data_IF_585322705225
#
_entry.id   IF_585322705225
#
_cell.length_a   1.000
_cell.length_b   1.000
_cell.length_c   1.000
_cell.angle_alpha   90.00
_cell.angle_beta   90.00
_cell.angle_gamma   90.00
#
_symmetry.space_group_name_H-M   'P 1'
#
loop_
_entity.id
_entity.type
_entity.pdbx_description
1 polymer ?
#
# COMPACT_ATOMS: atom_id res chain seq x y z
N UNK A 1 1.96 -37.52 -3.95
CA UNK A 1 1.68 -35.72 -3.91
C UNK A 1 2.32 -35.53 -2.55
N UNK A 2 2.20 -36.50 -1.19
CA UNK A 2 2.67 -36.47 0.22
C UNK A 2 3.95 -36.38 0.14
N UNK A 3 4.60 -37.10 -0.81
CA UNK A 3 6.00 -37.66 -0.64
C UNK A 3 7.15 -36.43 -1.27
N UNK A 4 6.29 -35.19 -2.32
CA UNK A 4 6.78 -34.44 -2.61
C UNK A 4 7.08 -32.89 -1.92
N UNK A 5 6.21 -33.27 -0.91
CA UNK A 5 6.08 -31.88 0.43
C UNK A 5 7.27 -32.53 1.66
N UNK A 6 7.37 -33.45 1.65
CA UNK A 6 8.35 -34.26 2.92
C UNK A 6 9.52 -33.90 2.14
N UNK A 7 10.08 -34.63 0.98
CA UNK A 7 11.03 -34.64 0.08
C UNK A 7 11.46 -32.73 0.53
N UNK A 8 10.73 -32.05 0.23
CA UNK A 8 11.18 -30.46 0.29
C UNK A 8 11.21 -29.80 1.45
N UNK A 9 10.10 -30.31 2.57
CA UNK A 9 10.49 -30.05 3.83
C UNK A 9 11.84 -30.41 4.79
N UNK A 10 12.16 -31.68 4.43
CA UNK A 10 13.59 -32.30 4.90
C UNK A 10 15.19 -31.45 4.00
N UNK A 11 14.21 -31.01 2.88
CA UNK A 11 15.11 -30.70 1.96
C UNK A 11 15.52 -28.89 2.43
N UNK A 12 14.51 -28.05 2.99
CA UNK A 12 14.87 -27.11 3.44
C UNK A 12 15.02 -26.85 5.18
N UNK A 13 14.89 -28.52 5.90
CA UNK A 13 15.94 -28.28 7.25
C UNK A 13 17.30 -28.95 6.89
N UNK A 14 17.29 -29.45 5.95
CA UNK A 14 18.93 -29.96 5.53
C UNK A 14 19.35 -29.02 4.91
N UNK A 15 18.77 -27.83 4.07
CA UNK A 15 19.93 -26.39 3.64
C UNK A 15 19.68 -25.65 4.88
N UNK A 16 19.01 -25.66 5.80
CA UNK A 16 18.91 -24.95 6.97
C UNK A 16 20.30 -24.62 7.29
N UNK A 17 21.07 -26.20 7.64
CA UNK A 17 22.15 -26.86 8.02
C UNK A 17 23.52 -26.98 6.61
N UNK A 18 23.22 -26.64 5.66
CA UNK A 18 24.21 -27.29 4.54
C UNK A 18 23.96 -25.92 3.44
N UNK A 19 23.00 -24.59 3.44
CA UNK A 19 23.30 -23.82 2.37
C UNK A 19 24.55 -22.89 3.06
N UNK A 20 25.29 -23.05 2.45
CA UNK A 20 26.17 -21.09 2.34
C UNK A 20 26.06 -20.36 1.78
N UNK A 21 25.68 -19.20 3.30
CA UNK A 21 25.25 -17.99 2.47
C UNK A 21 26.30 -16.98 1.92
N UNK A 22 25.90 -15.90 1.28
CA UNK A 22 26.68 -14.96 -0.21
C UNK A 22 27.96 -14.64 1.43
N UNK A 23 28.08 -14.46 2.72
CA UNK A 23 28.66 -14.20 3.52
C UNK A 23 28.93 -14.83 4.90
N UNK A 24 29.14 -16.16 5.09
CA UNK A 24 29.27 -17.29 5.88
C UNK A 24 28.95 -16.74 7.02
N UNK A 25 28.11 -16.01 7.49
CA UNK A 25 27.37 -15.80 8.74
C UNK A 25 25.88 -16.51 8.78
N UNK A 26 25.64 -17.26 9.54
CA UNK A 26 24.56 -17.70 9.80
C UNK A 26 23.53 -16.82 10.53
N UNK A 27 22.09 -17.82 10.64
CA UNK A 27 21.20 -16.35 10.53
C UNK A 27 21.49 -15.85 12.42
N UNK A 28 21.57 -16.84 13.63
CA UNK A 28 21.88 -16.60 14.47
C UNK A 28 23.32 -15.42 14.86
N UNK A 29 24.32 -15.55 14.36
CA UNK A 29 25.13 -14.64 13.92
C UNK A 29 24.41 -13.37 13.96
N UNK A 30 23.77 -13.40 12.52
CA UNK A 30 23.66 -11.89 12.08
C UNK A 30 22.24 -11.32 13.00
N UNK A 31 21.37 -12.00 13.87
CA UNK A 31 21.15 -11.96 15.01
C UNK A 31 21.76 -11.25 16.41
N UNK A 32 22.68 -11.80 16.67
CA UNK A 32 23.65 -11.45 17.72
C UNK A 32 24.41 -10.24 17.28
N UNK A 33 24.88 -10.11 16.02
CA UNK A 33 25.50 -9.01 15.70
C UNK A 33 24.80 -7.54 15.22
N UNK A 34 23.38 -7.92 15.29
CA UNK A 34 22.07 -6.75 15.44
C UNK A 34 21.56 -6.45 16.60
N UNK A 35 21.24 -7.57 17.41
CA UNK A 35 20.41 -7.27 18.75
C UNK A 35 20.69 -6.13 19.37
N UNK A 36 19.92 -5.54 20.28
CA UNK A 36 19.75 -4.38 21.16
C UNK A 36 20.68 -4.78 22.08
N UNK A 37 21.44 -3.91 22.97
CA UNK A 37 21.96 -4.16 24.46
C UNK A 37 20.92 -5.34 25.38
N UNK A 38 20.09 -5.00 24.94
CA UNK A 38 19.00 -5.96 26.13
C UNK A 38 18.50 -6.67 25.54
N UNK A 39 19.02 -7.80 23.88
CA UNK A 39 18.38 -8.73 23.30
C UNK A 39 17.22 -8.41 22.30
N UNK A 40 16.97 -7.05 22.18
CA UNK A 40 15.74 -7.01 21.19
C UNK A 40 16.11 -6.72 20.00
N UNK A 41 15.47 -7.50 18.94
CA UNK A 41 15.48 -7.60 17.76
C UNK A 41 14.57 -7.67 16.67
N UNK A 42 14.34 -6.64 15.64
CA UNK A 42 13.40 -6.38 14.96
C UNK A 42 13.24 -7.14 13.50
N UNK A 43 12.65 -8.19 13.19
CA UNK A 43 12.67 -9.19 12.18
C UNK A 43 11.38 -9.07 11.12
N UNK A 44 11.60 -8.56 10.01
CA UNK A 44 10.58 -8.16 9.09
C UNK A 44 11.20 -9.76 7.86
N UNK A 45 10.16 -10.28 7.25
CA UNK A 45 10.22 -10.89 5.99
C UNK A 45 9.40 -10.09 4.80
N UNK A 46 10.55 -10.34 3.42
CA UNK A 46 10.48 -10.00 2.64
C UNK A 46 10.98 -10.78 1.01
N UNK A 47 10.14 -10.78 -0.03
CA UNK A 47 11.00 -11.22 -0.86
C UNK A 47 11.00 -10.06 -2.32
N UNK A 48 11.41 -10.58 -3.22
CA UNK A 48 11.90 -9.67 -4.21
C UNK A 48 10.43 -8.74 -5.03
N UNK A 49 8.96 -9.34 -4.84
CA UNK A 49 8.18 -8.95 -5.14
C UNK A 49 7.60 -7.87 -4.33
N UNK A 50 7.70 -7.55 -2.97
CA UNK A 50 7.47 -6.94 -2.02
C UNK A 50 9.14 -5.94 -1.71
N UNK A 51 9.53 -6.03 -2.48
CA UNK A 51 10.95 -5.13 -2.32
C UNK A 51 10.49 -3.81 -2.20
N UNK A 52 9.82 -2.89 -3.00
CA UNK A 52 9.24 -1.50 -3.09
C UNK A 52 8.63 -1.48 -1.63
N UNK A 53 7.91 -2.22 -0.87
CA UNK A 53 7.02 -2.34 0.49
C UNK A 53 8.20 -2.26 1.46
N UNK A 54 9.35 -3.09 1.41
CA UNK A 54 10.34 -2.85 2.69
C UNK A 54 11.35 -1.52 2.77
N UNK A 55 11.49 -1.30 1.04
CA UNK A 55 12.10 0.12 1.03
C UNK A 55 10.67 1.19 1.55
N UNK A 56 10.09 1.15 1.53
CA UNK A 56 8.93 2.27 1.98
C UNK A 56 8.90 2.02 3.64
N UNK A 57 9.24 0.77 4.19
CA UNK A 57 8.95 0.72 5.45
C UNK A 57 10.40 1.10 5.98
N UNK A 58 11.67 0.63 5.72
CA UNK A 58 13.01 1.32 6.21
C UNK A 58 12.89 3.15 6.01
N UNK A 59 12.38 3.59 4.68
CA UNK A 59 12.05 4.99 4.79
C UNK A 59 11.48 5.45 5.80
N UNK A 60 9.72 5.25 6.02
CA UNK A 60 8.42 5.37 6.61
C UNK A 60 8.89 5.15 8.10
N UNK A 61 9.76 4.19 8.03
CA UNK A 61 9.62 3.42 10.05
C UNK A 61 10.78 3.33 10.67
N UNK A 62 11.93 2.81 9.97
CA UNK A 62 13.09 2.51 10.66
C UNK A 62 14.31 3.54 10.50
N UNK A 63 14.48 4.29 9.37
CA UNK A 63 15.39 5.62 9.37
C UNK A 63 15.14 6.67 10.35
N UNK A 64 13.85 7.10 10.34
CA UNK A 64 13.62 8.36 10.98
C UNK A 64 14.08 7.82 12.25
N UNK A 65 13.43 7.02 12.97
CA UNK A 65 13.52 6.22 14.29
C UNK A 65 14.66 5.99 14.35
N UNK A 66 15.52 5.83 13.73
CA UNK A 66 16.90 5.30 14.05
C UNK A 66 17.23 4.03 14.58
N UNK A 67 16.11 2.87 14.35
CA UNK A 67 16.18 1.48 14.20
C UNK A 67 17.19 0.95 13.93
N UNK A 68 18.12 0.12 14.54
CA UNK A 68 19.24 -0.38 13.86
C UNK A 68 19.14 -1.85 13.71
N UNK A 69 18.67 -2.09 14.99
CA UNK A 69 18.67 -3.92 15.77
C UNK A 69 17.86 -4.06 14.52
N UNK A 70 17.64 -4.40 13.40
CA UNK A 70 16.98 -5.02 12.45
C UNK A 70 17.48 -5.98 11.65
N UNK A 71 17.07 -6.43 11.41
CA UNK A 71 16.98 -8.06 10.08
C UNK A 71 16.29 -7.99 8.76
N UNK A 72 16.24 -7.79 8.07
CA UNK A 72 15.37 -8.55 7.36
C UNK A 72 15.58 -9.92 6.54
N UNK A 73 14.89 -10.84 6.43
CA UNK A 73 14.85 -12.15 6.28
C UNK A 73 13.66 -12.07 5.33
N UNK A 74 14.97 -12.08 3.58
CA UNK A 74 14.07 -12.77 2.71
C UNK A 74 14.43 -14.48 2.17
N UNK A 75 13.49 -14.53 1.36
CA UNK A 75 13.28 -15.80 0.62
C UNK A 75 13.87 -15.51 -0.60
N UNK A 76 14.89 -14.91 -1.49
CA UNK A 76 15.46 -14.79 -2.26
C UNK A 76 16.31 -13.83 -2.05
N UNK A 77 17.79 -14.19 -2.96
CA UNK A 77 19.08 -13.22 -2.85
C UNK A 77 19.13 -11.94 -3.90
N UNK A 78 18.65 -11.64 -4.76
CA UNK A 78 18.00 -10.59 -5.03
C UNK A 78 17.54 -9.77 -4.24
N UNK A 79 16.42 -9.82 -3.62
CA UNK A 79 15.95 -8.92 -2.57
C UNK A 79 16.94 -8.27 -1.35
N UNK A 80 17.67 -9.37 -0.84
CA UNK A 80 18.66 -9.38 -0.07
C UNK A 80 19.99 -8.19 -0.63
N UNK A 81 20.40 -8.20 -1.57
CA UNK A 81 21.38 -7.66 -2.54
C UNK A 81 20.75 -6.21 -2.88
N UNK A 82 19.80 -6.04 -2.87
CA UNK A 82 19.17 -4.78 -3.35
C UNK A 82 18.93 -3.96 -2.38
N UNK A 83 18.37 -4.85 -0.74
CA UNK A 83 18.02 -4.01 0.23
C UNK A 83 19.44 -3.44 0.58
N UNK A 84 20.53 -3.92 0.75
CA UNK A 84 21.63 -3.33 1.00
C UNK A 84 22.15 -2.68 0.20
N UNK A 85 22.26 -2.80 -1.16
CA UNK A 85 23.04 -1.92 -2.15
C UNK A 85 22.54 -0.57 -1.61
N UNK A 86 20.76 -0.49 -1.72
CA UNK A 86 20.10 1.05 -1.69
C UNK A 86 20.39 1.27 -0.49
N UNK A 87 20.04 1.01 0.70
CA UNK A 87 19.70 1.03 1.95
C UNK A 87 20.91 0.77 3.18
N UNK A 88 21.62 0.02 2.34
CA UNK A 88 23.01 -0.72 3.88
C UNK A 88 22.50 -1.12 4.86
N UNK A 89 21.07 -2.08 4.86
CA UNK A 89 20.35 -2.72 5.75
C UNK A 89 20.89 -4.08 5.93
N UNK A 90 20.95 -4.85 7.13
CA UNK A 90 21.23 -6.11 7.47
C UNK A 90 20.21 -6.72 6.73
N UNK A 91 20.34 -7.97 5.71
CA UNK A 91 19.12 -8.89 5.16
C UNK A 91 19.89 -10.11 5.28
N UNK A 92 19.44 -11.42 5.84
CA UNK A 92 19.68 -13.05 6.15
C UNK A 92 18.67 -13.54 4.84
N UNK A 93 19.55 -14.07 3.47
CA UNK A 93 18.76 -14.95 3.18
C UNK A 93 18.26 -16.03 3.61
N UNK A 94 17.10 -16.78 3.91
CA UNK A 94 16.98 -17.73 4.85
C UNK A 94 16.84 -19.10 4.27
N UNK A 95 16.28 -19.34 2.71
CA UNK A 95 16.50 -20.42 1.61
C UNK A 95 16.42 -19.39 0.34
N UNK A 96 16.71 -20.42 -0.59
CA UNK A 96 17.04 -19.91 -2.59
C UNK A 96 15.56 -20.37 -2.51
N UNK A 97 14.24 -20.07 -3.01
CA UNK A 97 13.42 -20.54 -3.32
C UNK A 97 13.25 -19.90 -4.78
N UNK A 98 13.57 -20.95 -6.32
CA UNK A 98 13.06 -21.07 -7.00
C UNK A 98 11.97 -20.37 -7.90
N UNK A 99 10.62 -20.42 -7.06
CA UNK A 99 9.89 -19.86 -7.65
C UNK A 99 9.49 -17.95 -7.00
N UNK A 100 10.97 -17.39 -6.40
CA UNK A 100 10.65 -16.30 -5.69
C UNK A 100 10.31 -14.97 -6.11
N UNK A 101 10.21 -15.04 -7.92
CA UNK A 101 9.66 -14.31 -8.75
C UNK A 101 7.88 -13.88 -9.07
N UNK A 102 7.27 -15.26 -8.51
CA UNK A 102 5.78 -15.32 -8.63
C UNK A 102 5.19 -14.28 -7.63
N UNK A 103 3.87 -13.10 -7.81
CA UNK A 103 3.57 -13.27 -7.21
C UNK A 103 2.26 -13.69 -6.39
N UNK A 104 2.58 -14.15 -5.44
CA UNK A 104 1.88 -15.05 -4.25
C UNK A 104 0.30 -14.32 -3.75
N UNK A 105 -0.78 -14.65 -3.70
CA UNK A 105 -2.26 -13.92 -3.12
C UNK A 105 -2.49 -14.25 -1.30
N UNK A 106 -2.68 -13.88 -1.23
CA UNK A 106 -3.06 -14.26 0.14
C UNK A 106 -4.02 -15.56 -0.02
N UNK A 107 -3.69 -16.73 0.70
CA UNK A 107 -4.67 -17.72 0.70
C UNK A 107 -4.14 -18.82 -0.04
N UNK A 108 -3.18 -18.58 -1.09
CA UNK A 108 -2.09 -19.05 -1.84
C UNK A 108 -1.06 -20.67 -1.18
N UNK A 109 -0.83 -21.86 -1.74
CA UNK A 109 -0.14 -22.55 -1.04
C UNK A 109 1.20 -22.01 -0.82
N UNK A 110 2.09 -21.01 -1.78
CA UNK A 110 3.05 -20.52 -1.88
C UNK A 110 3.47 -19.43 -0.85
N UNK A 111 2.19 -18.74 -0.25
CA UNK A 111 2.02 -17.92 0.93
C UNK A 111 2.09 -18.83 2.30
N UNK A 112 1.10 -19.55 2.40
CA UNK A 112 1.00 -19.99 3.49
C UNK A 112 2.56 -20.61 3.81
N UNK A 113 3.40 -21.64 2.57
CA UNK A 113 4.51 -22.15 3.25
C UNK A 113 5.48 -20.52 3.38
N UNK A 114 5.89 -19.82 2.72
CA UNK A 114 6.41 -18.53 2.90
C UNK A 114 5.68 -17.88 4.57
N UNK A 115 5.23 -18.30 5.01
CA UNK A 115 4.26 -17.72 6.49
C UNK A 115 4.75 -18.73 7.37
N UNK A 116 4.83 -20.11 6.82
CA UNK A 116 5.86 -20.62 8.38
C UNK A 116 7.13 -20.73 8.25
N UNK A 117 7.74 -19.89 7.63
CA UNK A 117 9.67 -19.94 7.43
C UNK A 117 9.05 -18.46 8.51
N UNK A 118 8.79 -17.81 8.49
CA UNK A 118 7.93 -16.52 9.85
C UNK A 118 8.52 -17.35 11.15
N UNK A 119 7.28 -18.53 11.15
CA UNK A 119 6.93 -18.80 12.31
C UNK A 119 8.73 -19.25 13.11
N UNK A 120 8.92 -20.10 11.75
CA UNK A 120 10.10 -20.95 12.59
C UNK A 120 11.54 -20.11 12.36
N UNK A 121 11.59 -18.67 12.46
CA UNK A 121 12.67 -17.43 12.17
C UNK A 121 12.44 -16.94 13.27
N UNK A 122 11.24 -16.93 13.81
CA UNK A 122 11.10 -15.97 15.21
C UNK A 122 11.34 -17.16 16.25
N UNK A 123 10.71 -18.16 16.23
CA UNK A 123 11.30 -19.26 17.06
C UNK A 123 12.60 -19.47 17.40
N UNK A 124 13.83 -19.79 16.39
CA UNK A 124 15.06 -19.95 16.23
C UNK A 124 15.18 -18.72 17.66
N UNK A 125 15.38 -17.43 17.13
CA UNK A 125 15.77 -16.26 17.69
C UNK A 125 15.12 -16.11 19.20
N UNK A 126 14.13 -16.25 19.45
CA UNK A 126 13.36 -16.83 20.63
C UNK A 126 13.69 -17.80 21.91
N UNK A 127 13.94 -18.74 21.29
CA UNK A 127 14.72 -20.22 21.67
C UNK A 127 15.84 -19.65 21.37
N UNK A 128 16.90 -18.74 21.34
CA UNK A 128 18.41 -18.52 21.92
C UNK A 128 18.33 -17.10 22.83
N UNK A 129 17.16 -16.68 23.48
CA UNK A 129 16.84 -15.87 24.33
C UNK A 129 17.31 -14.42 23.80
N UNK A 130 16.45 -13.90 22.68
CA UNK A 130 16.40 -12.55 22.00
C UNK A 130 14.61 -13.03 22.24
N UNK A 131 14.43 -11.23 22.24
CA UNK A 131 13.26 -10.50 22.21
C UNK A 131 13.30 -10.48 20.83
N UNK A 132 12.19 -10.46 20.38
CA UNK A 132 11.63 -10.62 18.82
C UNK A 132 10.65 -9.38 18.62
N UNK A 133 10.72 -8.36 17.85
CA UNK A 133 9.42 -7.40 17.15
C UNK A 133 9.42 -8.01 16.03
N UNK A 134 8.13 -8.71 15.36
CA UNK A 134 8.17 -9.11 13.99
C UNK A 134 6.97 -8.34 13.64
N UNK A 135 7.57 -8.23 12.56
CA UNK A 135 6.86 -7.07 11.46
C UNK A 135 6.36 -7.27 10.18
N UNK A 136 5.48 -6.93 10.02
CA UNK A 136 5.19 -6.83 8.29
C UNK A 136 5.54 -5.69 7.62
N UNK A 137 5.73 -6.04 6.32
CA UNK A 137 6.79 -4.53 5.80
C UNK A 137 6.00 -3.93 5.06
N UNK A 138 3.99 -3.59 5.02
CA UNK A 138 2.90 -3.02 4.84
C UNK A 138 2.74 -2.16 6.11
N UNK A 139 3.74 -1.35 6.95
CA UNK A 139 3.70 -1.37 8.68
C UNK A 139 4.19 0.35 7.94
N UNK A 140 3.60 1.34 9.20
CA UNK A 140 4.27 3.05 9.12
C UNK A 140 4.25 3.06 10.53
N UNK A 141 5.74 3.14 11.08
CA UNK A 141 5.95 3.57 12.51
C UNK A 141 5.91 4.95 12.16
N UNK A 142 4.90 5.70 13.08
CA UNK A 142 5.03 7.06 13.15
C UNK A 142 5.47 7.31 14.08
N UNK A 143 5.85 6.80 15.39
CA UNK A 143 6.65 6.85 16.88
C UNK A 143 7.76 5.35 16.65
N UNK A 144 8.97 5.54 17.26
CA UNK A 144 9.63 4.03 17.39
C UNK A 144 8.72 3.40 18.17
N UNK A 145 8.16 1.94 18.22
CA UNK A 145 7.04 1.29 18.47
C UNK A 145 8.15 0.43 19.84
N UNK A 146 9.38 0.29 19.45
CA UNK A 146 9.31 -0.17 20.77
C UNK A 146 10.11 1.04 22.19
N UNK A 147 9.69 1.83 22.46
CA UNK A 147 9.35 2.56 22.92
C UNK A 147 7.97 2.91 23.74
N UNK A 148 7.26 2.07 22.75
CA UNK A 148 5.87 2.29 23.52
C UNK A 148 5.13 0.77 23.86
N UNK A 149 5.92 -0.39 23.76
CA UNK A 149 5.07 -1.55 23.59
C UNK A 149 5.61 -1.71 25.24
N UNK A 150 4.82 -1.69 25.98
CA UNK A 150 4.64 -2.23 28.12
C UNK A 150 4.17 -3.67 27.86
N UNK A 151 5.66 -4.54 27.56
CA UNK A 151 5.88 -5.30 27.92
C UNK A 151 7.11 -6.32 28.45
N UNK A 152 6.68 -5.69 29.79
CA UNK A 152 7.66 -5.38 31.10
C UNK A 152 7.91 -7.32 31.70
N UNK A 153 8.65 -7.27 32.79
CA UNK A 153 9.10 -8.69 33.40
C UNK A 153 7.42 -9.30 33.92
N UNK A 154 7.59 -10.48 33.39
CA UNK A 154 6.37 -11.47 33.69
C UNK A 154 5.25 -11.49 32.55
N UNK A 155 5.51 -10.12 31.60
CA UNK A 155 4.84 -10.29 29.81
C UNK A 155 5.96 -11.42 29.07
N UNK A 156 4.53 -12.27 28.14
CA UNK A 156 4.93 -13.19 27.32
C UNK A 156 5.26 -12.51 25.98
N UNK A 157 4.13 -11.97 25.81
CA UNK A 157 3.88 -11.63 24.36
C UNK A 157 2.85 -10.24 24.48
N UNK A 158 3.02 -9.29 23.70
CA UNK A 158 2.81 -7.86 23.24
C UNK A 158 2.55 -7.82 21.89
N UNK A 159 0.76 -7.55 21.22
CA UNK A 159 0.46 -8.17 20.15
C UNK A 159 -0.93 -7.02 19.54
N UNK A 160 -0.54 -6.19 18.28
CA UNK A 160 -1.47 -6.03 18.20
C UNK A 160 -2.97 -6.36 17.62
N UNK A 161 -3.74 -5.71 17.79
CA UNK A 161 -5.34 -6.46 17.74
C UNK A 161 -6.19 -5.78 16.44
N UNK A 162 -7.03 -6.53 15.77
CA UNK A 162 -7.42 -6.15 14.94
C UNK A 162 -8.68 -5.74 15.56
N UNK A 163 -9.89 -5.40 14.37
CA UNK A 163 -11.15 -4.60 14.98
C UNK A 163 -11.71 -6.75 15.46
N UNK A 164 -12.18 -6.04 16.22
CA UNK A 164 -12.93 -7.47 17.05
C UNK A 164 -11.86 -8.23 18.15
N UNK A 165 -10.72 -7.57 18.18
CA UNK A 165 -10.07 -8.48 18.95
C UNK A 165 -9.47 -9.59 18.71
N UNK A 166 -9.91 -10.04 17.18
CA UNK A 166 -8.60 -10.96 16.90
C UNK A 166 -7.01 -10.62 17.25
N UNK A 167 -6.21 -11.42 17.28
CA UNK A 167 -4.64 -10.82 17.15
C UNK A 167 -4.19 -11.00 15.89
N UNK A 168 -3.55 -9.91 15.34
CA UNK A 168 -2.61 -9.82 14.24
C UNK A 168 -1.29 -9.99 14.02
N UNK A 169 -0.90 -11.38 13.08
CA UNK A 169 0.00 -11.88 12.92
C UNK A 169 1.18 -10.98 12.58
N UNK A 170 1.14 -9.50 11.53
CA UNK A 170 1.94 -8.67 10.77
C UNK A 170 2.80 -8.07 12.57
N UNK A 171 2.03 -7.89 13.40
CA UNK A 171 3.12 -7.15 14.68
C UNK A 171 2.74 -8.05 15.53
N UNK A 172 3.89 -8.33 16.36
CA UNK A 172 4.08 -9.49 17.18
C UNK A 172 5.48 -9.07 18.00
N UNK A 173 5.16 -8.43 19.52
CA UNK A 173 6.20 -8.88 20.60
C UNK A 173 6.37 -9.39 21.32
N UNK A 174 7.50 -10.96 21.08
CA UNK A 174 7.47 -11.98 22.16
C UNK A 174 8.54 -11.82 22.46
N UNK A 175 8.54 -12.23 23.65
CA UNK A 175 9.54 -12.41 24.75
C UNK A 175 10.47 -14.11 24.82
N UNK A 176 11.38 -14.33 24.98
CA UNK A 176 12.14 -15.71 25.25
C UNK A 176 11.95 -16.52 26.25
N UNK A 177 10.52 -16.49 26.88
CA UNK A 177 10.12 -16.96 28.06
C UNK A 177 9.91 -18.46 27.50
N UNK A 178 9.31 -19.30 28.54
CA UNK A 178 9.09 -20.37 28.39
C UNK A 178 8.19 -20.53 27.74
N UNK A 179 6.67 -19.67 27.73
CA UNK A 179 5.81 -19.51 27.65
C UNK A 179 5.43 -18.83 26.30
N UNK A 180 6.60 -17.50 25.57
CA UNK A 180 6.51 -16.87 24.76
C UNK A 180 7.11 -18.28 23.37
N UNK A 181 8.57 -19.26 24.09
CA UNK A 181 8.85 -20.68 23.77
C UNK A 181 7.63 -21.42 22.88
N UNK A 182 6.93 -21.84 24.20
CA UNK A 182 5.97 -22.98 23.96
C UNK A 182 5.17 -22.38 22.89
N UNK A 183 4.33 -20.96 22.84
CA UNK A 183 3.41 -20.28 21.65
C UNK A 183 3.63 -20.45 20.42
N UNK A 184 5.33 -20.10 20.18
CA UNK A 184 5.64 -20.52 18.86
C UNK A 184 5.92 -21.97 18.25
N UNK A 185 6.29 -23.27 19.32
CA UNK A 185 6.45 -24.31 19.37
C UNK A 185 4.91 -24.60 18.65
N UNK A 186 3.72 -24.52 19.55
CA UNK A 186 2.45 -24.65 19.12
C UNK A 186 1.59 -24.23 17.52
N UNK A 187 2.16 -22.90 17.61
CA UNK A 187 2.39 -22.38 15.95
C UNK A 187 2.77 -23.23 14.65
N UNK A 188 3.61 -23.22 14.85
CA UNK A 188 5.21 -24.74 14.24
C UNK A 188 4.79 -26.33 14.47
N UNK A 189 3.61 -26.20 15.57
CA UNK A 189 2.95 -27.60 15.37
C UNK A 189 1.48 -27.49 14.69
N UNK A 190 1.25 -26.37 14.72
CA UNK A 190 0.12 -26.10 14.02
C UNK A 190 -0.04 -26.12 12.71
N UNK A 191 1.40 -25.62 12.05
CA UNK A 191 1.58 -25.51 10.76
C UNK A 191 2.19 -26.75 10.17
N UNK A 192 2.29 -28.26 10.47
CA UNK A 192 2.77 -29.01 10.45
C UNK A 192 1.90 -29.78 9.88
N UNK A 193 0.49 -29.73 10.87
CA UNK A 193 -0.74 -30.98 11.14
C UNK A 193 -1.61 -30.18 10.53
N UNK A 194 -1.92 -29.03 10.09
CA UNK A 194 -2.78 -28.23 9.27
C UNK A 194 -2.16 -27.48 8.60
N UNK A 195 -1.20 -27.92 7.05
CA UNK A 195 -0.25 -27.06 6.21
C UNK A 195 -1.18 -26.15 5.39
N UNK A 196 -2.45 -25.94 5.57
CA UNK A 196 -2.69 -24.96 4.85
C UNK A 196 -3.63 -23.58 5.73
N UNK A 197 -3.24 -23.94 7.03
CA UNK A 197 -3.66 -22.71 8.01
C UNK A 197 -2.57 -21.19 7.32
N UNK A 198 -2.77 -20.46 7.66
CA UNK A 198 -2.20 -19.75 7.81
C UNK A 198 -1.16 -18.91 9.02
N UNK A 199 -0.29 -17.99 9.50
CA UNK A 199 -0.03 -17.68 10.26
C UNK A 199 -0.97 -17.16 11.61
N UNK A 200 -1.48 -15.77 10.96
CA UNK A 200 -2.62 -15.71 11.89
C UNK A 200 -3.73 -16.54 12.77
N UNK A 201 -4.52 -17.00 11.76
CA UNK A 201 -5.20 -18.54 12.18
C UNK A 201 -4.22 -19.75 13.52
N UNK A 202 -3.09 -19.41 13.18
CA UNK A 202 -1.97 -20.49 13.68
C UNK A 202 -1.71 -19.43 14.82
N UNK A 203 -1.83 -18.35 14.94
CA UNK A 203 -0.94 -17.40 16.22
C UNK A 203 -2.63 -17.47 17.38
N UNK A 204 -3.89 -17.31 16.70
CA UNK A 204 -4.84 -17.27 17.24
C UNK A 204 -5.22 -18.37 17.45
N UNK A 205 -5.58 -19.60 17.21
CA UNK A 205 -5.30 -20.53 17.83
C UNK A 205 -4.22 -21.18 19.25
N UNK A 206 -3.60 -20.87 18.93
CA UNK A 206 -2.16 -20.92 19.69
C UNK A 206 -2.41 -20.09 20.74
N UNK A 207 -2.65 -19.00 20.77
CA UNK A 207 -2.99 -18.05 22.25
C UNK A 207 -4.18 -18.72 22.65
N UNK A 208 -5.23 -19.16 22.08
CA UNK A 208 -6.69 -19.91 22.93
C UNK A 208 -5.87 -21.06 23.80
N UNK A 209 -5.16 -21.88 22.89
CA UNK A 209 -4.78 -22.77 23.81
C UNK A 209 -3.97 -22.40 25.17
N UNK A 210 -3.10 -21.45 24.56
CA UNK A 210 -2.51 -20.99 25.75
C UNK A 210 -2.71 -20.74 27.45
N UNK A 211 -4.08 -19.76 26.80
CA UNK A 211 -5.13 -18.83 27.80
C UNK A 211 -6.19 -20.02 28.39
N UNK A 212 -5.84 -21.30 28.62
CA UNK A 212 -6.09 -22.38 29.04
C UNK A 212 -5.75 -23.14 30.54
N UNK A 213 -3.37 -22.31 30.02
CA UNK A 213 -3.20 -22.99 31.31
C UNK A 213 -3.23 -22.03 32.35
N UNK A 214 -3.61 -20.68 31.78
CA UNK A 214 -3.54 -19.43 33.07
C UNK A 214 -2.01 -18.82 33.35
N UNK A 215 -1.23 -19.38 33.14
CA UNK A 215 0.32 -19.02 33.08
C UNK A 215 1.03 -17.98 32.65
N UNK A 216 0.09 -17.84 30.89
CA UNK A 216 0.65 -17.10 29.95
C UNK A 216 -0.05 -15.69 30.09
N UNK A 217 0.99 -14.65 30.11
CA UNK A 217 0.33 -13.46 30.26
C UNK A 217 0.81 -12.44 29.25
N UNK A 218 0.05 -12.07 28.69
CA UNK A 218 0.21 -11.34 27.30
C UNK A 218 -0.25 -10.10 27.47
N UNK A 219 -0.28 -9.14 26.37
CA UNK A 219 -0.94 -8.02 26.39
C UNK A 219 -1.35 -7.36 25.35
N UNK A 220 -2.40 -6.86 24.49
CA UNK A 220 -3.04 -6.29 23.75
C UNK A 220 -2.68 -4.40 23.59
N UNK A 221 -2.16 -4.50 22.54
CA UNK A 221 -1.62 -3.01 22.17
C UNK A 221 -2.93 -2.47 22.25
N UNK A 222 -2.87 -0.87 22.47
CA UNK A 222 -4.12 -0.21 22.11
C UNK A 222 -4.20 0.37 20.52
N UNK A 223 -5.67 -0.30 20.48
CA UNK A 223 -5.96 0.56 18.73
C UNK A 223 -6.03 1.23 18.23
N UNK A 224 -6.10 2.69 19.68
CA UNK A 224 -5.63 4.00 19.66
C UNK A 224 -4.17 4.14 18.76
N UNK A 225 -3.42 3.56 19.47
CA UNK A 225 -2.26 3.88 19.05
C UNK A 225 -0.92 2.39 18.10
N UNK A 226 -1.99 1.65 18.05
CA UNK A 226 -1.24 0.73 17.21
C UNK A 226 -2.40 0.63 16.58
N UNK A 227 -3.02 0.54 14.98
CA UNK A 227 -4.19 0.88 14.75
C UNK A 227 -4.01 -0.53 13.63
N UNK A 228 -4.53 -1.53 13.55
CA UNK A 228 -5.14 -2.18 12.02
C UNK A 228 -5.93 -1.07 10.93
N UNK A 229 -5.85 -1.61 9.29
CA UNK A 229 -5.87 -0.77 8.62
C UNK A 229 -7.62 -0.54 8.53
N UNK A 230 -8.05 -1.61 9.22
CA UNK A 230 -9.39 -1.44 9.56
C UNK A 230 -9.66 0.04 10.55
N UNK A 231 -9.20 0.14 11.78
CA UNK A 231 -9.28 0.91 12.44
C UNK A 231 -8.95 1.89 12.42
N UNK A 232 -7.60 2.02 11.34
CA UNK A 232 -7.00 3.44 10.94
C UNK A 232 -7.52 4.24 9.54
N UNK A 233 -8.23 3.95 8.72
CA UNK A 233 -8.45 3.96 7.56
C UNK A 233 -9.92 4.16 7.36
N UNK A 234 -10.41 3.18 7.33
CA UNK A 234 -12.12 2.98 7.52
C UNK A 234 -13.03 3.56 8.57
N UNK A 235 -12.78 2.59 9.72
CA UNK A 235 -13.58 3.27 11.17
C UNK A 235 -12.83 4.87 11.29
N UNK A 236 -12.12 5.09 11.25
CA UNK A 236 -11.62 6.46 11.46
C UNK A 236 -11.34 7.55 10.49
N UNK A 237 -12.29 7.05 9.13
CA UNK A 237 -13.13 7.58 8.22
C UNK A 237 -11.87 8.97 7.15
N UNK A 238 -10.63 7.93 7.45
CA UNK A 238 -9.43 7.99 6.64
C UNK A 238 -9.27 7.89 5.72
N UNK A 239 -9.04 9.03 4.38
CA UNK A 239 -8.97 8.22 2.76
C UNK A 239 -7.72 9.11 1.95
N UNK A 240 -8.06 10.35 2.95
CA UNK A 240 -6.73 11.34 2.21
C UNK A 240 -5.61 11.80 3.55
N UNK A 241 -4.23 12.06 3.42
CA UNK A 241 -3.39 12.29 4.06
C UNK A 241 -4.00 13.72 5.47
N UNK A 242 -4.82 14.42 5.08
CA UNK A 242 -5.22 16.04 5.60
C UNK A 242 -6.39 15.30 6.55
N UNK A 243 -6.36 14.59 6.52
CA UNK A 243 -8.25 13.78 7.04
C UNK A 243 -8.33 13.57 8.67
N UNK A 244 -7.39 14.34 8.72
CA UNK A 244 -7.24 14.40 11.05
C UNK A 244 -6.25 13.20 11.61
N UNK A 245 -4.66 13.16 11.66
CA UNK A 245 -4.14 12.84 11.63
C UNK A 245 -3.76 12.72 13.66
N UNK A 246 -4.50 11.48 14.25
CA UNK A 246 -3.59 11.01 15.20
C UNK A 246 -2.91 11.15 16.42
N UNK A 247 -2.73 12.28 17.01
CA UNK A 247 -1.26 12.26 17.65
C UNK A 247 -0.34 11.21 18.95
N UNK A 248 -1.42 10.62 18.88
CA UNK A 248 -1.25 8.86 19.54
C UNK A 248 -0.70 8.18 18.73
N UNK A 249 -0.64 8.00 17.56
CA UNK A 249 -0.62 6.80 16.39
C UNK A 249 0.98 6.40 17.16
N UNK A 250 1.31 5.00 17.27
CA UNK A 250 2.69 4.58 16.72
C UNK A 250 2.75 3.74 15.56
N UNK A 251 1.47 3.03 15.54
CA UNK A 251 1.97 1.93 14.26
C UNK A 251 0.97 1.65 13.71
N UNK A 252 0.71 1.95 12.52
CA UNK A 252 -0.17 1.55 11.43
C UNK A 252 0.24 0.27 10.34
N UNK A 253 -0.94 -0.28 9.70
CA UNK A 253 -0.57 -1.53 9.67
C UNK A 253 -2.01 -1.25 8.17
N UNK A 254 -1.09 -1.71 6.75
CA UNK A 254 -2.10 -1.71 5.97
C UNK A 254 -3.04 -2.49 5.55
N UNK A 255 -3.36 -3.30 6.34
CA UNK A 255 -4.34 -4.26 5.84
C UNK A 255 -5.97 -3.98 5.66
N UNK A 256 -6.61 -4.65 5.93
CA UNK A 256 -7.89 -4.99 5.32
C UNK A 256 -8.15 -4.20 4.04
N UNK A 257 -7.06 -4.08 2.92
CA UNK A 257 -6.79 -4.09 1.45
C UNK A 257 -6.31 -5.28 0.48
N UNK A 258 -6.62 -5.48 -0.54
CA UNK A 258 -6.33 -7.09 -0.92
C UNK A 258 -5.41 -6.31 -2.04
N UNK A 259 -4.94 -6.83 -2.46
CA UNK A 259 -3.56 -6.77 -3.64
C UNK A 259 -2.40 -5.95 -2.94
N UNK A 260 -1.27 -5.53 -3.39
CA UNK A 260 0.05 -5.08 -3.45
C UNK A 260 -0.25 -3.46 -3.92
N UNK A 261 -1.01 -3.30 -5.05
CA UNK A 261 -1.16 -1.96 -5.77
C UNK A 261 -1.92 -1.55 -4.71
N UNK A 262 -3.08 -2.23 -4.51
CA UNK A 262 -3.56 -1.02 -3.57
C UNK A 262 -3.05 -0.65 -2.44
N UNK A 263 -2.52 -1.26 -2.04
CA UNK A 263 -2.05 -1.35 -0.71
C UNK A 263 -0.82 -0.05 -0.76
N UNK A 264 0.03 -0.02 -1.72
CA UNK A 264 1.03 1.28 -2.29
C UNK A 264 -0.24 2.04 -2.59
N UNK A 265 -1.22 2.10 -3.13
CA UNK A 265 -1.64 3.64 -3.68
C UNK A 265 -2.55 4.22 -2.25
N UNK A 266 -3.07 3.47 -1.45
CA UNK A 266 -3.50 3.88 -0.58
C UNK A 266 -2.52 4.26 0.74
N UNK A 267 -0.84 3.94 0.45
CA UNK A 267 -0.04 5.05 1.07
C UNK A 267 -0.07 6.28 0.36
N UNK A 268 0.26 6.11 -1.20
CA UNK A 268 0.36 7.45 -1.77
C UNK A 268 -0.37 8.44 -1.34
N UNK A 269 -2.26 7.77 -1.05
CA UNK A 269 -2.99 8.69 -0.72
C UNK A 269 -2.75 9.29 0.75
N UNK A 270 -2.19 8.86 1.75
CA UNK A 270 -1.87 9.33 2.58
C UNK A 270 -0.27 9.81 3.09
N UNK A 271 0.09 9.98 1.39
CA UNK A 271 1.27 10.46 2.06
C UNK A 271 2.40 9.65 3.06
N UNK A 272 2.22 8.57 2.80
CA UNK A 272 2.84 7.43 3.52
C UNK A 272 4.01 6.37 2.78
N UNK A 273 4.09 7.22 1.24
CA UNK A 273 4.73 6.61 0.40
C UNK A 273 5.70 6.78 -0.32
N UNK A 274 7.56 6.48 0.22
CA UNK A 274 8.59 7.34 0.15
C UNK A 274 9.92 6.72 -0.71
N UNK A 275 8.98 5.95 -1.41
CA UNK A 275 9.76 5.20 -2.95
C UNK A 275 9.61 6.07 -4.25
N UNK A 276 10.61 6.67 -4.76
CA UNK A 276 10.83 7.48 -6.42
C UNK A 276 11.13 6.68 -6.91
N UNK A 277 10.74 5.56 -7.54
CA UNK A 277 11.11 4.58 -8.70
C UNK A 277 11.17 5.02 -10.07
N UNK A 278 12.27 5.14 -10.72
CA UNK A 278 11.70 5.94 -12.06
C UNK A 278 11.51 6.86 -12.43
N UNK A 279 11.68 8.30 -10.89
CA UNK A 279 11.13 9.28 -10.77
C UNK A 279 9.90 10.09 -10.82
N UNK A 280 9.00 8.47 -10.73
CA UNK A 280 7.50 8.84 -10.15
C UNK A 280 7.08 10.33 -9.63
N UNK A 281 7.74 10.90 -8.39
CA UNK A 281 7.32 12.09 -8.12
C UNK A 281 8.82 13.06 -8.75
N UNK A 282 9.57 12.59 -8.82
CA UNK A 282 11.08 14.08 -8.75
C UNK A 282 11.26 13.91 -10.42
N UNK A 283 10.41 13.37 -11.53
CA UNK A 283 10.64 13.77 -12.59
C UNK A 283 10.62 14.82 -13.74
N UNK A 284 11.17 15.49 -13.56
CA UNK A 284 11.25 16.76 -13.98
C UNK A 284 10.79 17.20 -15.61
N UNK A 285 10.73 16.48 -16.36
CA UNK A 285 10.25 16.26 -17.41
C UNK A 285 8.98 16.01 -17.67
N UNK A 286 8.30 15.17 -16.53
CA UNK A 286 6.88 14.91 -16.58
C UNK A 286 5.88 16.42 -16.98
N UNK A 287 5.51 16.05 -17.66
CA UNK A 287 3.62 17.13 -17.54
C UNK A 287 2.46 16.33 -16.99
N UNK A 288 1.58 16.86 -16.56
CA UNK A 288 0.76 16.49 -15.91
C UNK A 288 -0.34 17.48 -16.18
N UNK A 289 -1.60 16.43 -15.82
CA UNK A 289 -3.00 17.65 -16.47
C UNK A 289 -3.80 16.88 -14.65
N UNK A 290 -4.59 18.11 -13.91
CA UNK A 290 -5.47 17.56 -13.27
C UNK A 290 -6.66 18.42 -13.11
N UNK A 291 -8.14 17.83 -12.77
CA UNK A 291 -9.39 18.14 -12.30
C UNK A 291 -9.99 17.75 -11.56
N UNK A 292 -10.97 18.96 -11.13
CA UNK A 292 -11.35 18.64 -9.72
C UNK A 292 -12.92 17.92 -10.20
N UNK A 293 -13.81 17.22 -9.28
CA UNK A 293 -15.03 17.07 -9.56
C UNK A 293 -15.98 18.04 -8.58
N UNK A 294 -17.12 18.38 -9.08
CA UNK A 294 -17.96 19.18 -8.68
C UNK A 294 -18.80 19.45 -7.17
N UNK A 295 -18.81 20.31 -6.43
CA UNK A 295 -19.30 19.45 -4.82
C UNK A 295 -20.99 19.38 -4.46
N UNK A 296 -21.93 19.77 -5.73
CA UNK A 296 -23.31 19.56 -5.62
C UNK A 296 -23.36 18.79 -6.86
N UNK A 297 -24.17 17.27 -6.77
CA UNK A 297 -24.86 16.70 -7.92
C UNK A 297 -26.11 16.54 -7.33
N UNK A 298 -27.28 16.75 -8.41
CA UNK A 298 -28.60 16.87 -8.50
C UNK A 298 -29.29 15.54 -7.71
N UNK A 299 -28.50 14.23 -8.08
CA UNK A 299 -28.97 12.80 -8.32
C UNK A 299 -27.66 11.98 -8.05
N UNK A 300 -27.88 11.19 -7.28
CA UNK A 300 -26.67 10.51 -7.09
C UNK A 300 -26.06 9.10 -8.01
N UNK A 301 -27.02 8.30 -8.71
CA UNK A 301 -26.92 6.88 -9.41
C UNK A 301 -25.90 8.00 -11.08
N UNK A 302 -26.36 9.42 -11.12
CA UNK A 302 -25.52 10.07 -11.84
C UNK A 302 -24.41 10.42 -11.85
N UNK A 303 -23.66 10.30 -10.37
CA UNK A 303 -22.62 11.14 -9.85
C UNK A 303 -21.57 10.28 -10.41
N UNK A 304 -21.14 8.53 -9.98
CA UNK A 304 -20.29 7.95 -10.31
C UNK A 304 -20.33 7.59 -11.71
N UNK A 305 -21.39 7.79 -12.56
CA UNK A 305 -21.22 6.98 -14.12
C UNK A 305 -21.02 8.70 -14.55
N UNK A 306 -20.74 10.06 -14.58
CA UNK A 306 -20.51 11.26 -14.58
C UNK A 306 -19.50 11.44 -14.64
N UNK A 307 -18.36 10.79 -12.48
CA UNK A 307 -17.04 11.26 -13.01
C UNK A 307 -16.57 10.03 -13.22
N UNK A 308 -16.89 8.80 -13.48
CA UNK A 308 -16.27 7.90 -14.84
C UNK A 308 -16.21 8.42 -15.94
N UNK A 309 -17.30 9.43 -16.46
CA UNK A 309 -16.94 9.62 -17.87
C UNK A 309 -15.92 10.52 -17.64
N UNK A 310 -15.91 11.71 -16.81
CA UNK A 310 -14.97 12.56 -16.86
C UNK A 310 -13.59 11.82 -16.32
N UNK A 311 -13.25 11.07 -15.83
CA UNK A 311 -11.93 10.23 -15.60
C UNK A 311 -11.73 9.66 -16.91
N UNK A 312 -12.62 9.28 -17.77
CA UNK A 312 -12.45 8.72 -19.17
C UNK A 312 -11.59 9.81 -19.93
N UNK A 313 -12.54 10.87 -20.02
CA UNK A 313 -11.64 12.34 -20.56
C UNK A 313 -10.54 12.70 -20.13
N UNK A 314 -10.16 12.70 -18.78
CA UNK A 314 -9.00 13.17 -18.21
C UNK A 314 -8.15 12.03 -18.88
N UNK A 315 -8.15 10.72 -19.20
CA UNK A 315 -6.88 9.66 -20.13
C UNK A 315 -7.32 10.57 -21.00
N UNK A 316 -8.10 11.10 -22.14
CA UNK A 316 -7.98 10.88 -23.76
C UNK A 316 -6.89 12.31 -23.77
N UNK A 317 -7.70 13.00 -22.59
CA UNK A 317 -7.14 14.27 -23.07
C UNK A 317 -5.21 14.27 -22.66
N UNK A 318 -5.08 13.22 -21.49
CA UNK A 318 -3.86 12.79 -21.33
C UNK A 318 -3.08 12.48 -22.72
N UNK A 319 -3.60 11.71 -22.95
CA UNK A 319 -3.56 10.87 -23.48
C UNK A 319 -2.23 11.66 -25.31
N UNK A 320 -3.69 12.78 -25.44
CA UNK A 320 -3.17 13.38 -26.70
C UNK A 320 -2.54 14.23 -26.30
N UNK A 321 -2.37 15.04 -25.19
CA UNK A 321 -1.26 16.29 -24.73
C UNK A 321 -0.12 15.57 -24.11
N UNK A 322 0.22 13.91 -23.75
CA UNK A 322 1.29 13.28 -23.78
C UNK A 322 1.51 13.81 -22.08
N UNK A 323 0.44 13.81 -20.95
CA UNK A 323 0.34 14.22 -20.08
C UNK A 323 -0.31 13.32 -18.77
N UNK A 324 0.60 12.82 -17.94
CA UNK A 324 -0.08 12.17 -16.41
C UNK A 324 -1.03 13.13 -15.91
N UNK A 325 -2.35 11.95 -16.04
CA UNK A 325 -3.33 12.35 -15.39
C UNK A 325 -3.18 12.74 -13.58
N UNK A 326 -3.51 13.60 -13.24
CA UNK A 326 -3.56 13.83 -11.43
C UNK A 326 -4.74 13.52 -11.06
N UNK A 327 -5.26 12.52 -9.97
CA UNK A 327 -6.63 12.11 -10.31
C UNK A 327 -7.48 13.70 -9.20
N UNK A 328 -8.61 13.24 -9.47
CA UNK A 328 -9.64 14.86 -8.44
C UNK A 328 -9.56 13.55 -7.12
N UNK A 329 -10.26 14.08 -5.91
CA UNK A 329 -10.73 13.49 -5.14
C UNK A 329 -12.26 13.19 -5.76
N UNK A 330 -13.00 11.60 -5.81
CA UNK A 330 -14.43 11.01 -6.34
C UNK A 330 -15.54 11.09 -5.20
N UNK A 331 -16.64 11.54 -5.73
CA UNK A 331 -18.19 11.47 -4.47
C UNK A 331 -18.02 9.81 -3.89
N UNK A 332 -18.77 9.68 -2.79
CA UNK A 332 -18.85 8.22 -2.12
C UNK A 332 -19.90 8.43 -1.05
N UNK A 333 -20.70 7.62 -0.99
CA UNK A 333 -21.97 7.54 -0.33
C UNK A 333 -23.53 7.84 -0.34
N UNK A 334 -24.47 7.16 0.45
CA UNK A 334 -25.49 7.14 0.02
C UNK A 334 -26.29 8.33 0.75
N UNK A 335 -26.06 8.71 1.80
CA UNK A 335 -26.57 10.30 2.60
C UNK A 335 -26.48 10.98 2.13
N UNK A 336 -27.43 12.27 2.09
CA UNK A 336 -27.21 13.84 1.53
C UNK A 336 -26.65 14.41 2.68
N UNK A 337 -25.90 14.24 3.71
CA UNK A 337 -25.67 14.99 5.11
C UNK A 337 -24.23 14.98 4.79
N UNK A 338 -23.45 14.23 4.38
CA UNK A 338 -22.00 14.33 4.13
C UNK A 338 -21.20 14.54 2.81
N UNK A 339 -20.77 14.94 2.58
CA UNK A 339 -20.07 15.64 1.09
C UNK A 339 -18.63 14.44 1.54
N UNK A 340 -18.78 13.32 1.48
CA UNK A 340 -17.80 11.90 1.36
C UNK A 340 -17.30 12.38 0.83
N UNK A 341 -15.77 11.97 0.44
CA UNK A 341 -15.17 12.51 -0.72
C UNK A 341 -13.98 10.68 -0.35
N UNK A 342 -13.81 10.24 -1.82
CA UNK A 342 -13.41 8.74 -1.81
C UNK A 342 -11.72 8.78 -2.73
N UNK A 343 -11.00 8.19 -2.77
CA UNK A 343 -9.35 7.68 -3.53
C UNK A 343 -10.49 6.77 -4.79
N UNK A 344 -9.32 6.30 -5.76
CA UNK A 344 -9.65 5.60 -6.63
C UNK A 344 -10.12 4.30 -6.25
N UNK A 345 -9.74 3.96 -5.19
CA UNK A 345 -9.87 2.22 -4.80
C UNK A 345 -10.98 2.30 -4.46
N UNK A 346 -11.52 2.81 -4.08
CA UNK A 346 -13.22 2.93 -3.64
C UNK A 346 -14.17 2.20 -4.87
N UNK A 347 -13.56 2.72 -5.93
CA UNK A 347 -14.19 2.22 -7.62
C UNK A 347 -14.10 1.32 -8.28
N UNK A 348 -12.42 1.23 -8.21
CA UNK A 348 -11.59 0.10 -9.26
C UNK A 348 -10.81 -0.77 -8.87
N UNK A 349 -10.39 -1.76 -8.61
CA UNK A 349 -9.68 -2.81 -8.71
C UNK A 349 -8.21 -2.24 -9.40
N UNK A 350 -7.28 -1.71 -8.05
CA UNK A 350 -6.41 -0.61 -8.60
C UNK A 350 -5.10 -2.00 -9.33
N UNK A 351 -5.35 -3.16 -9.19
CA UNK A 351 -4.32 -4.19 -9.87
C UNK A 351 -4.45 -4.30 -11.09
N UNK A 352 -5.96 -3.84 -11.75
CA UNK A 352 -5.77 -3.90 -13.46
C UNK A 352 -5.86 -2.27 -13.96
N UNK A 353 -6.51 -1.49 -12.98
CA UNK A 353 -5.91 0.12 -13.39
C UNK A 353 -4.67 0.83 -13.21
N UNK A 354 -3.89 -0.30 -12.45
CA UNK A 354 -2.52 -0.31 -13.10
C UNK A 354 -1.36 -0.71 -14.29
N UNK A 355 -1.81 -2.04 -14.28
CA UNK A 355 -2.00 -2.74 -15.48
C UNK A 355 -2.17 -1.75 -16.93
N UNK A 356 -3.41 -1.04 -16.40
CA UNK A 356 -3.79 -0.09 -18.20
C UNK A 356 -3.04 1.27 -17.70
N UNK A 357 -2.93 2.00 -16.78
CA UNK A 357 -2.72 3.29 -16.46
C UNK A 357 -1.37 3.64 -15.43
N UNK A 358 -0.62 2.83 -14.85
CA UNK A 358 -0.18 2.66 -13.70
C UNK A 358 1.48 4.27 -13.60
N UNK A 359 1.85 4.29 -15.20
CA UNK A 359 2.30 5.21 -16.07
C UNK A 359 1.60 6.54 -16.24
N UNK A 360 0.57 6.89 -15.96
CA UNK A 360 -0.34 7.81 -16.88
C UNK A 360 -1.21 8.12 -15.72
N UNK A 361 -1.24 7.94 -14.49
CA UNK A 361 -1.86 8.46 -13.45
C UNK A 361 -0.87 8.85 -12.39
N UNK A 362 -1.28 9.81 -11.60
CA UNK A 362 -1.08 9.94 -10.04
C UNK A 362 -2.34 10.08 -9.12
N UNK A 363 -2.28 9.80 -7.54
CA UNK A 363 -2.97 9.81 -7.12
C UNK A 363 -2.98 11.56 -6.77
N UNK A 364 -4.42 11.76 -5.92
CA UNK A 364 -4.70 12.64 -5.64
C UNK A 364 -3.93 13.76 -4.81
N UNK A 365 -3.07 12.72 -3.57
CA UNK A 365 -2.45 13.94 -2.98
C UNK A 365 -1.11 14.03 -3.64
N UNK A 366 -0.74 13.69 -4.72
CA UNK A 366 0.65 13.75 -4.93
C UNK A 366 1.41 15.16 -5.36
N UNK A 367 0.38 16.23 -5.52
CA UNK A 367 1.00 17.33 -5.57
C UNK A 367 1.34 17.81 -3.97
N UNK A 368 0.81 16.95 -3.11
CA UNK A 368 1.02 17.39 -1.56
C UNK A 368 2.74 16.65 -1.33
N UNK A 369 2.75 15.66 -2.00
CA UNK A 369 4.32 14.83 -1.20
C UNK A 369 4.93 15.44 -1.81
N UNK A 370 6.15 15.47 -0.62
CA UNK A 370 7.32 16.14 -0.63
C UNK A 370 8.43 15.98 -1.57
N UNK A 371 8.43 14.97 -2.40
CA UNK A 371 9.18 14.63 -3.29
C UNK A 371 8.68 15.34 -5.04
N UNK A 372 7.52 15.64 -4.81
CA UNK A 372 7.63 16.47 -5.93
C UNK A 372 8.23 17.47 -6.11
N UNK A 373 9.17 17.92 -6.73
CA UNK A 373 9.73 18.93 -6.88
C UNK A 373 8.86 20.38 -6.99
N UNK A 374 9.57 21.63 -6.47
CA UNK A 374 8.94 23.12 -6.38
C UNK A 374 8.72 22.98 -7.55
N UNK A 375 9.50 23.07 -8.82
CA UNK A 375 9.39 23.17 -10.53
C UNK A 375 8.15 22.87 -10.70
N UNK A 376 7.66 21.94 -10.45
CA UNK A 376 6.49 20.78 -10.94
C UNK A 376 5.26 21.78 -9.97
N UNK A 377 5.38 21.63 -8.55
CA UNK A 377 4.50 21.96 -8.00
C UNK A 377 3.90 24.00 -8.02
N UNK A 378 4.79 24.69 -8.38
CA UNK A 378 4.52 26.01 -9.20
C UNK A 378 4.63 26.39 -10.43
N UNK A 379 4.81 25.54 -11.26
CA UNK A 379 4.26 25.67 -12.60
C UNK A 379 2.71 25.18 -13.16
N UNK A 380 2.24 26.02 -12.38
CA UNK A 380 0.29 25.84 -13.10
C UNK A 380 -0.33 26.84 -13.77
N UNK A 381 -0.83 25.93 -14.86
CA UNK A 381 -1.39 27.07 -15.82
C UNK A 381 -2.76 27.92 -14.72
N UNK A 382 -3.32 28.39 -15.80
CA UNK A 382 -4.93 28.99 -15.11
C UNK A 382 -5.44 27.69 -15.38
N UNK A 383 -6.60 28.01 -14.62
CA UNK A 383 -7.97 27.26 -14.63
C UNK A 383 -9.03 27.55 -15.95
N UNK A 384 -8.80 25.88 -16.41
CA UNK A 384 -9.37 25.66 -17.86
C UNK A 384 -10.92 25.26 -17.33
N UNK A 385 -11.90 26.04 -18.54
CA UNK A 385 -13.41 25.11 -18.71
C UNK A 385 -13.75 24.41 -19.71
N UNK A 386 -13.93 23.40 -20.00
CA UNK A 386 -14.36 23.25 -21.31
C UNK A 386 -15.92 22.78 -21.28
N UNK A 387 -16.36 24.16 -22.03
CA UNK A 387 -17.88 24.21 -22.56
C UNK A 387 -18.34 23.61 -23.68
N UNK A 388 -19.48 22.88 -23.05
CA UNK A 388 -19.98 21.97 -24.23
C UNK A 388 -21.69 21.66 -23.70
N UNK A 389 -22.23 21.34 -24.77
CA UNK A 389 -23.95 21.27 -24.07
C UNK A 389 -23.55 20.17 -23.67
N UNK A 390 -23.05 18.71 -23.60
CA UNK A 390 -23.43 18.08 -22.20
C UNK A 390 -22.33 18.94 -21.07
N UNK A 391 -21.51 19.34 -20.72
CA UNK A 391 -20.85 19.72 -20.02
C UNK A 391 -22.04 21.17 -19.10
N UNK A 392 -22.73 21.29 -19.66
CA UNK A 392 -23.41 22.54 -19.16
C UNK A 392 -25.01 21.57 -17.96
N UNK A 393 -25.20 20.59 -18.51
CA UNK A 393 -26.51 19.38 -17.79
C UNK A 393 -25.72 19.15 -16.40
N UNK A 394 -24.42 18.57 -16.34
CA UNK A 394 -23.77 18.28 -14.88
C UNK A 394 -23.42 18.81 -13.60
N UNK A 395 -23.42 20.47 -13.51
CA UNK A 395 -22.84 21.03 -12.58
C UNK A 395 -23.99 22.19 -11.89
N UNK A 396 -23.82 21.95 -10.91
CA UNK A 396 -24.14 23.21 -9.84
C UNK A 396 -23.05 23.87 -9.10
N UNK A 397 -22.97 25.24 -9.12
CA UNK A 397 -21.80 25.87 -9.10
C UNK A 397 -21.65 26.29 -7.56
N UNK A 398 -20.35 26.39 -6.86
CA UNK A 398 -19.95 27.01 -5.87
C UNK A 398 -19.33 28.14 -6.57
N UNK A 399 -20.09 29.53 -6.46
CA UNK A 399 -19.45 30.70 -7.07
C UNK A 399 -18.02 31.06 -6.75
N UNK A 400 -17.56 30.62 -5.17
CA UNK A 400 -16.90 30.96 -4.67
C UNK A 400 -15.39 30.18 -4.68
N UNK A 401 -15.49 29.03 -5.05
CA UNK A 401 -14.64 28.19 -5.45
C UNK A 401 -13.18 28.18 -5.75
N UNK A 402 -13.00 28.95 -6.41
CA UNK A 402 -11.75 29.94 -6.97
C UNK A 402 -12.00 31.02 -7.05
N UNK A 403 -10.99 31.54 -6.05
CA UNK A 403 -10.88 33.11 -6.35
C UNK A 403 -9.84 33.86 -7.42
N UNK A 404 -9.55 32.49 -7.94
CA UNK A 404 -8.96 32.96 -9.64
C UNK A 404 -9.75 33.05 -10.79
N UNK A 405 -9.74 33.22 -11.88
CA UNK A 405 -10.26 33.49 -13.28
C UNK A 405 -10.62 32.36 -13.96
N UNK A 406 -11.51 31.44 -13.89
CA UNK A 406 -11.65 30.57 -14.98
C UNK A 406 -11.66 30.47 -16.46
N UNK A 407 -10.82 30.48 -17.33
CA UNK A 407 -10.79 30.68 -18.65
C UNK A 407 -12.07 29.71 -19.53
N UNK A 408 -12.90 29.99 -20.45
CA UNK A 408 -14.07 29.14 -20.77
C UNK A 408 -13.70 28.84 -22.09
N UNK A 409 -13.28 27.78 -22.52
CA UNK A 409 -13.36 27.25 -23.80
C UNK A 409 -14.08 26.55 -24.55
N UNK A 410 -14.98 27.20 -25.73
CA UNK A 410 -16.13 26.37 -26.32
C UNK A 410 -15.96 25.62 -27.16
N UNK A 411 -16.64 24.26 -27.24
CA UNK A 411 -16.47 23.14 -27.79
C UNK A 411 -17.08 23.17 -29.21
N UNK A 412 -16.43 23.50 -30.62
CA UNK A 412 -17.37 23.09 -31.61
C UNK A 412 -18.62 22.44 -31.41
N UNK A 413 -18.72 20.99 -30.69
CA UNK A 413 -20.04 20.16 -30.82
C UNK A 413 -20.50 19.97 -29.49
N UNK A 414 -21.66 20.05 -29.50
CA UNK A 414 -22.63 19.79 -28.01
C UNK A 414 -21.79 18.57 -27.07
N UNK A 415 -21.17 17.50 -27.47
CA UNK A 415 -20.79 16.03 -27.50
C UNK A 415 -19.50 16.48 -26.75
N UNK A 416 -18.78 17.74 -27.00
CA UNK A 416 -17.18 18.12 -26.40
C UNK A 416 -16.35 18.38 -27.62
N UNK A 417 -15.79 18.82 -27.24
CA UNK A 417 -14.02 19.01 -28.36
C UNK A 417 -13.39 17.24 -28.71
N UNK A 418 -12.97 17.63 -30.16
CA UNK A 418 -12.14 16.54 -30.22
C UNK A 418 -10.60 16.42 -30.04
N UNK A 419 -9.93 15.43 -30.67
CA UNK A 419 -8.67 15.52 -30.28
C UNK A 419 -7.80 16.56 -30.92
N UNK A 420 -8.48 17.11 -31.70
CA UNK A 420 -7.84 18.32 -32.85
C UNK A 420 -8.03 19.41 -32.64
N UNK A 421 -9.13 19.39 -31.76
CA UNK A 421 -9.58 20.68 -30.46
C UNK A 421 -8.74 20.83 -29.93
N UNK A 422 -8.04 19.92 -28.83
CA UNK A 422 -7.94 19.57 -27.53
C UNK A 422 -6.24 20.11 -27.93
N UNK A 423 -5.52 19.20 -29.25
CA UNK A 423 -4.18 19.55 -29.53
C UNK A 423 -4.00 21.10 -29.73
N UNK A 424 -5.12 22.08 -30.67
CA UNK A 424 -4.80 23.34 -30.99
C UNK A 424 -4.75 24.24 -29.51
N UNK A 425 -6.04 23.60 -28.62
CA UNK A 425 -5.80 24.66 -27.81
C UNK A 425 -4.62 24.34 -26.54
N UNK A 426 -4.22 23.30 -26.32
CA UNK A 426 -3.55 22.82 -25.34
C UNK A 426 -2.23 22.41 -25.55
N UNK A 427 -2.03 22.10 -26.66
CA UNK A 427 -0.54 21.38 -27.57
C UNK A 427 0.62 22.23 -27.38
N UNK A 428 0.89 23.33 -26.82
CA UNK A 428 1.78 24.45 -26.85
C UNK A 428 1.80 24.52 -25.48
N UNK A 429 1.09 23.99 -24.46
CA UNK A 429 1.34 24.51 -23.18
C UNK A 429 2.24 23.89 -22.63
N UNK A 430 3.21 25.03 -21.68
CA UNK A 430 4.52 24.63 -21.39
C UNK A 430 4.84 24.41 -19.94
N UNK A 431 3.38 24.66 -19.08
CA UNK A 431 2.92 24.60 -17.81
C UNK A 431 3.84 23.11 -17.46
N UNK A 432 3.82 22.80 -16.21
CA UNK A 432 4.04 21.28 -15.43
C UNK A 432 2.60 20.88 -15.48
N UNK A 433 1.84 21.14 -14.99
CA UNK A 433 0.68 21.33 -14.52
C UNK A 433 -0.50 21.82 -14.84
N UNK A 434 -1.24 21.61 -16.03
CA UNK A 434 -2.28 21.92 -16.53
C UNK A 434 -3.49 22.03 -16.06
N UNK A 435 -4.66 22.69 -15.60
CA UNK A 435 -5.65 22.77 -14.64
C UNK A 435 -6.70 23.05 -15.22
N UNK A 436 -7.88 21.49 -14.57
CA UNK A 436 -8.99 21.85 -15.34
C UNK A 436 -10.09 22.28 -14.13
N UNK A 437 -11.01 22.81 -14.46
CA UNK A 437 -12.46 22.97 -13.50
C UNK A 437 -12.84 21.66 -13.47
N UNK A 438 -13.11 21.36 -14.23
CA UNK A 438 -13.90 19.57 -14.38
C UNK A 438 -13.70 19.17 -15.40
N UNK A 439 -13.88 17.90 -15.86
CA UNK A 439 -13.92 17.00 -17.64
C UNK A 439 -14.95 16.47 -17.60
N UNK A 440 -16.58 16.58 -17.29
CA UNK A 440 -17.60 16.88 -18.27
C UNK A 440 -17.82 17.16 -19.59
N UNK A 441 -18.03 16.37 -19.97
CA UNK A 441 -18.35 16.51 -21.83
C UNK A 441 -17.15 17.23 -22.39
N UNK A 442 -15.71 17.08 -21.42
CA UNK A 442 -14.61 17.56 -22.16
C UNK A 442 -13.85 16.81 -23.12
N UNK A 443 -14.13 15.59 -23.93
CA UNK A 443 -13.49 15.07 -24.77
C UNK A 443 -15.13 14.10 -25.58
N UNK A 444 -14.97 14.25 -26.95
CA UNK A 444 -16.05 13.95 -27.54
C UNK A 444 -15.36 12.40 -28.32
N UNK A 445 -14.18 12.90 -29.27
CA UNK A 445 -13.76 11.35 -30.20
C UNK A 445 -12.12 12.03 -30.19
N UNK A 446 -11.33 11.13 -30.62
CA UNK A 446 -10.38 10.79 -31.54
C UNK A 446 -10.46 10.91 -33.04
N UNK A 447 -9.57 11.93 -33.75
CA UNK A 447 -9.58 12.04 -34.96
C UNK A 447 -9.45 10.84 -35.85
N UNK A 448 -8.34 9.80 -35.28
CA UNK A 448 -8.18 8.48 -35.65
C UNK A 448 -9.50 7.29 -35.37
N UNK A 449 -10.63 6.67 -35.81
CA UNK A 449 -11.16 5.24 -35.60
C UNK A 449 -10.27 4.34 -34.43
N UNK A 450 -9.16 4.27 -35.37
CA UNK A 450 -8.74 3.25 -34.85
C UNK A 450 -7.75 3.23 -33.71
N UNK A 451 -7.41 4.66 -33.28
CA UNK A 451 -6.78 5.53 -32.04
C UNK A 451 -8.31 5.35 -30.72
N UNK A 452 -9.39 5.93 -31.38
CA UNK A 452 -10.55 5.54 -30.26
C UNK A 452 -10.83 4.38 -30.41
N UNK A 453 -11.04 2.90 -30.68
CA UNK A 453 -11.06 1.84 -30.60
C UNK A 453 -9.83 1.20 -29.61
N UNK A 454 -8.59 1.48 -29.75
CA UNK A 454 -7.13 1.60 -28.89
C UNK A 454 -7.68 2.08 -27.45
N UNK A 455 -7.97 3.19 -27.55
CA UNK A 455 -8.52 4.06 -26.42
C UNK A 455 -9.61 3.48 -25.77
N UNK A 456 -10.43 2.98 -26.08
CA UNK A 456 -11.84 2.20 -26.06
C UNK A 456 -11.30 1.00 -25.31
N UNK A 457 -10.43 0.41 -25.85
CA UNK A 457 -9.99 -0.85 -25.03
C UNK A 457 -9.33 -0.78 -23.94
N UNK A 458 -8.70 0.29 -23.98
CA UNK A 458 -7.54 0.72 -22.42
C UNK A 458 -8.46 1.01 -21.18
N UNK A 459 -9.63 1.48 -21.72
CA UNK A 459 -10.50 2.11 -20.78
C UNK A 459 -11.26 0.19 -20.32
N UNK A 460 -11.96 -0.08 -20.57
CA UNK A 460 -12.47 -1.89 -20.67
C UNK A 460 -11.43 -2.14 -19.54
N UNK A 461 -9.95 -2.36 -20.08
CA UNK A 461 -9.47 -2.96 -19.37
C UNK A 461 -9.07 -2.51 -18.30
N UNK A 462 -8.45 -1.30 -17.93
CA UNK A 462 -8.49 -0.72 -16.36
C UNK A 462 -9.64 -0.30 -15.73
N UNK A 463 -10.88 -0.03 -16.21
CA UNK A 463 -11.98 0.07 -15.26
C UNK A 463 -12.95 -1.10 -14.85
N UNK A 464 -12.22 -1.51 -14.07
CA UNK A 464 -12.62 -2.86 -13.50
C UNK A 464 -13.37 -2.76 -12.46
N UNK A 465 -14.91 -2.74 -12.08
CA UNK A 465 -15.22 -2.50 -10.47
C UNK A 465 -14.80 -3.41 -9.46
N UNK A 466 -14.56 -2.47 -8.40
CA UNK A 466 -13.76 -2.70 -7.22
C UNK A 466 -14.38 -3.94 -6.15
N UNK A 467 -13.14 -5.15 -5.96
CA UNK A 467 -13.83 -5.93 -5.08
C UNK A 467 -13.00 -6.32 -3.49
N UNK A 468 -11.81 -5.26 -3.94
CA UNK A 468 -10.79 -5.41 -2.71
C UNK A 468 -10.86 -5.12 -1.39
N UNK A 469 -11.84 -5.03 -0.55
CA UNK A 469 -12.10 -5.19 0.51
C UNK A 469 -11.92 -6.26 1.42
N UNK A 470 -11.02 -6.96 2.05
CA UNK A 470 -11.04 -8.14 2.77
C UNK A 470 -12.48 -8.49 3.63
N UNK A 471 -13.01 -9.47 3.64
CA UNK A 471 -14.22 -10.09 3.84
C UNK A 471 -13.77 -10.22 4.96
N UNK A 472 -14.77 -9.76 6.35
CA UNK A 472 -14.73 -9.83 7.54
C UNK A 472 -14.50 -11.27 7.57
#
# INVERSE_FOLDING_TARGET
MLLAFAVWCIFCETLFRRQTPANDETFLQAVRRLASPNGDIVLAYVDSAYLDMAENFFKTSLKPHRIRNVLFVASDRRCCRKLRQRHGVACYVLCEDTQASEHTTYGESGFISKMNYRTDVILEAIEHGYTVLHTDTDMVYVKNPLKHINCSRGCDLAILVERGMTHNAGFVYVRPTERGISLYRQMRNLSIVEPTMDDQNQLNKAIIRMKKSRLFNYVRLPNSSFSSGIVYFEEGERMFANDNPSSDIVVIHNNWIVSKEAKIYRFKEHLMWLVDENGYYSKLSAKYLTYDNPLEFKNRTSTLAEERLALRNAFAIGQILRRVVILPSFHCGENERNNMHCALNSFYRIYDFDAAFGRRYREHMFLHNQMVPKAITRSLSDIFRIVSSASKKAIRRDPNKYRQKVQQLHAKSAAGPTSVEIKQWFGKSTEAVLRFDHLYGAFHAFASESEQAAFDNLIQRGFVDATYRQKP
#
